data_IF_557794806246
#
_entry.id   IF_557794806246
#
_cell.length_a   1.000
_cell.length_b   1.000
_cell.length_c   1.000
_cell.angle_alpha   90.00
_cell.angle_beta   90.00
_cell.angle_gamma   90.00
#
_symmetry.space_group_name_H-M   'P 1'
#
loop_
_entity.id
_entity.type
_entity.pdbx_description
1 polymer ?
#
# COMPACT_ATOMS: atom_id res chain seq x y z
N UNK A 1 52.12 -42.88 -21.61
CA UNK A 1 52.15 -42.59 -20.05
C UNK A 1 51.26 -41.45 -20.03
N UNK A 2 51.77 -40.52 -20.59
CA UNK A 2 51.53 -38.54 -21.48
C UNK A 2 50.64 -38.54 -21.79
N UNK A 3 49.99 -38.91 -22.77
CA UNK A 3 48.36 -39.07 -23.63
C UNK A 3 47.51 -39.54 -22.25
N UNK A 4 48.03 -40.62 -21.86
CA UNK A 4 46.82 -41.19 -20.63
C UNK A 4 46.56 -40.54 -19.82
N UNK A 5 47.34 -39.61 -19.49
CA UNK A 5 47.10 -38.74 -17.82
C UNK A 5 46.30 -37.67 -18.58
N UNK A 6 46.89 -36.93 -19.90
CA UNK A 6 46.19 -36.04 -20.88
C UNK A 6 44.72 -36.11 -20.88
N UNK A 7 44.53 -37.12 -21.25
CA UNK A 7 42.59 -37.56 -21.11
C UNK A 7 41.91 -38.15 -19.87
N UNK A 8 42.68 -38.44 -18.80
CA UNK A 8 42.03 -38.31 -17.50
C UNK A 8 41.71 -36.94 -16.82
N UNK A 9 43.20 -36.38 -17.16
CA UNK A 9 42.82 -34.77 -16.77
C UNK A 9 41.43 -34.05 -17.65
N UNK A 10 41.31 -34.41 -18.78
CA UNK A 10 40.03 -33.71 -19.76
C UNK A 10 38.81 -34.85 -19.11
N UNK A 11 38.56 -35.55 -19.17
CA UNK A 11 37.49 -36.23 -18.44
C UNK A 11 37.01 -36.02 -17.47
N UNK A 12 37.84 -35.82 -16.32
CA UNK A 12 37.65 -35.15 -14.64
C UNK A 12 37.50 -33.54 -14.97
N UNK A 13 37.77 -32.68 -15.87
CA UNK A 13 37.55 -31.32 -16.11
C UNK A 13 35.82 -31.31 -16.78
N UNK A 14 35.51 -31.82 -17.83
CA UNK A 14 34.47 -32.39 -18.66
C UNK A 14 33.37 -32.64 -17.36
N UNK A 15 33.67 -33.78 -16.47
CA UNK A 15 32.67 -34.13 -15.63
C UNK A 15 32.94 -33.17 -14.55
N UNK A 16 33.39 -32.32 -14.24
CA UNK A 16 33.09 -31.42 -12.81
C UNK A 16 32.31 -30.06 -13.70
N UNK A 17 32.44 -30.02 -15.10
CA UNK A 17 31.37 -28.55 -15.90
C UNK A 17 29.99 -29.23 -15.82
N UNK A 18 29.84 -30.91 -15.95
CA UNK A 18 28.66 -30.87 -16.38
C UNK A 18 27.55 -31.28 -14.85
N UNK A 19 27.88 -31.29 -13.66
CA UNK A 19 28.04 -31.58 -12.53
C UNK A 19 27.33 -30.09 -11.94
N UNK A 20 27.96 -28.93 -12.10
CA UNK A 20 28.16 -27.54 -12.06
C UNK A 20 27.03 -27.34 -13.37
N UNK A 21 26.76 -27.60 -14.28
CA UNK A 21 25.52 -27.30 -15.06
C UNK A 21 24.39 -27.44 -14.68
N UNK A 22 24.29 -28.67 -13.98
CA UNK A 22 22.72 -29.28 -13.93
C UNK A 22 22.32 -29.07 -12.65
N UNK A 23 22.35 -27.85 -12.21
CA UNK A 23 21.51 -27.44 -10.84
C UNK A 23 20.65 -26.55 -11.61
N UNK A 24 19.42 -27.07 -11.17
CA UNK A 24 17.91 -26.85 -10.78
C UNK A 24 18.18 -25.28 -10.19
N UNK A 25 18.82 -24.09 -9.94
CA UNK A 25 18.60 -23.33 -9.31
C UNK A 25 17.09 -22.13 -9.54
N UNK A 26 16.44 -22.98 -8.36
CA UNK A 26 15.07 -21.69 -8.42
C UNK A 26 15.47 -20.78 -7.16
N UNK A 27 15.07 -19.50 -8.37
CA UNK A 27 15.73 -18.38 -8.23
C UNK A 27 14.44 -18.01 -6.64
N UNK A 28 15.38 -17.48 -5.51
CA UNK A 28 14.50 -16.90 -4.60
C UNK A 28 13.72 -15.48 -4.59
N UNK A 29 12.77 -15.44 -5.19
CA UNK A 29 12.31 -13.58 -5.38
C UNK A 29 11.89 -13.49 -4.43
N UNK A 30 12.49 -12.45 -2.76
CA UNK A 30 11.92 -11.59 -2.04
C UNK A 30 11.00 -10.77 -2.58
N UNK A 31 9.61 -11.07 -2.47
CA UNK A 31 8.44 -10.34 -3.00
C UNK A 31 8.15 -9.42 -1.36
N UNK A 32 9.08 -8.21 -1.45
CA UNK A 32 8.84 -7.46 -0.27
C UNK A 32 7.35 -6.69 -0.26
N UNK A 33 6.67 -7.37 0.17
CA UNK A 33 5.51 -6.98 0.44
C UNK A 33 5.48 -6.03 1.46
N UNK A 34 4.11 -4.37 1.45
CA UNK A 34 3.75 -3.68 2.72
C UNK A 34 3.25 -4.81 3.75
N UNK A 35 4.18 -4.54 4.92
CA UNK A 35 3.17 -5.33 6.20
C UNK A 35 2.34 -4.67 6.47
N UNK A 36 1.55 -4.28 6.01
CA UNK A 36 0.19 -3.48 6.50
C UNK A 36 -0.28 -4.85 5.63
N UNK A 37 0.11 -5.67 4.49
CA UNK A 37 -0.93 -6.51 3.74
C UNK A 37 -1.28 -8.08 4.81
N UNK A 38 -0.36 -8.05 6.05
CA UNK A 38 -0.30 -9.17 6.70
C UNK A 38 -1.22 -8.86 7.57
N UNK A 39 -1.58 -8.15 8.37
CA UNK A 39 -2.74 -7.93 9.07
C UNK A 39 -3.95 -8.71 8.68
N UNK A 40 -4.48 -9.53 9.22
CA UNK A 40 -5.81 -10.04 9.35
C UNK A 40 -6.40 -8.57 10.13
N UNK A 41 -6.95 -8.00 9.15
CA UNK A 41 -8.43 -6.69 9.93
C UNK A 41 -8.87 -7.57 10.74
N UNK A 42 -9.30 -7.39 12.65
CA UNK A 42 -10.10 -8.17 13.26
C UNK A 42 -11.19 -7.91 12.33
N UNK A 43 -12.15 -8.79 12.65
CA UNK A 43 -14.02 -8.55 11.70
C UNK A 43 -14.73 -7.44 12.65
N UNK A 44 -15.24 -6.52 12.05
CA UNK A 44 -15.77 -5.42 11.65
C UNK A 44 -16.97 -5.55 13.13
N UNK A 45 -16.63 -5.73 14.32
CA UNK A 45 -18.21 -5.88 15.38
C UNK A 45 -18.82 -4.32 15.48
N UNK A 46 -19.71 -4.31 15.22
CA UNK A 46 -20.37 -3.61 15.20
C UNK A 46 -21.36 -3.23 17.13
N UNK A 47 -21.18 -2.12 17.44
CA UNK A 47 -21.49 -1.60 18.96
C UNK A 47 -22.56 -0.93 18.80
N UNK A 48 -23.01 -1.32 20.24
CA UNK A 48 -24.88 -0.99 20.10
C UNK A 48 -24.45 0.12 20.07
N UNK A 49 -24.21 1.11 20.11
CA UNK A 49 -24.16 2.92 19.93
C UNK A 49 -24.13 3.15 18.17
N UNK A 50 -23.66 1.88 17.27
CA UNK A 50 -23.76 1.70 15.26
C UNK A 50 -25.02 1.49 15.30
N UNK A 51 -25.69 0.93 15.71
CA UNK A 51 -27.29 0.38 15.48
C UNK A 51 -28.24 0.23 16.22
N UNK A 52 -28.24 0.73 17.48
CA UNK A 52 -29.27 1.32 18.17
C UNK A 52 -29.84 2.58 17.77
N UNK A 53 -30.60 2.69 16.89
CA UNK A 53 -31.94 3.68 17.29
C UNK A 53 -32.04 5.21 18.13
N UNK A 54 -32.52 4.41 19.32
CA UNK A 54 -32.61 5.18 20.25
C UNK A 54 -31.27 5.69 21.04
N UNK A 55 -29.95 5.66 20.41
CA UNK A 55 -28.99 6.01 21.04
C UNK A 55 -28.87 7.71 19.82
N UNK A 56 -29.52 7.64 18.69
CA UNK A 56 -29.10 8.64 17.90
C UNK A 56 -30.66 9.65 18.15
N UNK A 57 -31.33 8.94 18.37
CA UNK A 57 -33.25 9.70 18.50
C UNK A 57 -32.68 10.20 19.84
N UNK A 58 -32.22 10.18 20.97
CA UNK A 58 -32.14 10.49 22.31
C UNK A 58 -31.54 11.79 21.92
N UNK A 59 -30.68 12.71 21.20
CA UNK A 59 -30.38 13.55 20.50
C UNK A 59 -31.74 14.45 20.23
N UNK A 60 -32.64 14.35 19.02
CA UNK A 60 -33.64 14.72 18.84
C UNK A 60 -34.60 15.67 20.28
N UNK A 61 -34.74 14.67 20.87
CA UNK A 61 -35.42 14.60 22.42
C UNK A 61 -35.39 15.30 23.43
N UNK A 62 -33.96 15.87 23.51
CA UNK A 62 -33.04 16.07 24.73
C UNK A 62 -32.52 17.51 24.16
N UNK A 63 -32.29 18.01 23.00
CA UNK A 63 -31.24 18.85 22.17
C UNK A 63 -31.99 19.91 21.25
N UNK A 64 -33.08 18.95 21.21
CA UNK A 64 -33.83 19.85 20.26
C UNK A 64 -34.49 21.25 20.44
N UNK A 65 -35.06 21.13 21.89
CA UNK A 65 -35.41 22.98 22.52
C UNK A 65 -34.15 23.94 22.47
N UNK A 66 -33.57 24.51 21.49
CA UNK A 66 -32.93 25.39 21.54
C UNK A 66 -31.65 25.85 21.20
N UNK A 67 -31.50 24.30 20.76
CA UNK A 67 -29.51 24.88 20.64
C UNK A 67 -29.68 25.33 18.93
N UNK A 68 -30.25 26.79 19.37
CA UNK A 68 -29.97 28.05 17.93
C UNK A 68 -28.39 27.91 18.21
N UNK A 69 -27.98 27.34 17.33
CA UNK A 69 -26.30 27.50 17.31
C UNK A 69 -26.15 28.84 16.56
N UNK A 70 -25.02 29.45 17.22
CA UNK A 70 -24.88 30.51 16.50
C UNK A 70 -24.34 30.87 15.03
N UNK A 71 -25.66 30.96 14.31
CA UNK A 71 -24.69 31.56 12.62
C UNK A 71 -23.17 31.36 12.49
N UNK A 72 -22.75 30.15 11.73
CA UNK A 72 -20.92 30.39 11.48
C UNK A 72 -20.92 31.51 10.94
N UNK A 73 -20.07 32.51 11.69
CA UNK A 73 -19.59 33.50 10.83
C UNK A 73 -17.97 32.98 10.27
N UNK A 74 -17.70 33.53 9.19
CA UNK A 74 -16.14 33.74 8.74
C UNK A 74 -15.59 34.58 9.67
N UNK A 75 -14.77 34.03 10.32
CA UNK A 75 -13.60 34.84 11.18
C UNK A 75 -12.85 35.30 10.23
N UNK A 76 -12.55 36.80 10.54
CA UNK A 76 -10.96 37.15 9.77
C UNK A 76 -9.96 36.74 9.39
N UNK A 77 -9.75 35.64 10.28
CA UNK A 77 -8.77 34.83 10.32
C UNK A 77 -8.75 33.78 9.05
N UNK A 78 -9.78 33.46 9.04
CA UNK A 78 -10.35 32.20 8.10
C UNK A 78 -10.43 33.05 6.34
N UNK A 79 -10.56 33.86 6.31
CA UNK A 79 -10.55 35.14 4.83
C UNK A 79 -9.16 35.51 4.52
N UNK A 80 -8.23 35.67 5.66
CA UNK A 80 -6.73 36.36 5.34
C UNK A 80 -6.14 35.75 4.56
N UNK A 81 -5.95 35.70 3.62
CA UNK A 81 -5.14 35.28 2.72
C UNK A 81 -3.66 34.96 3.02
N UNK A 82 -3.23 35.94 3.80
CA UNK A 82 -1.66 36.30 4.39
C UNK A 82 -1.65 35.04 5.73
N UNK A 83 -2.93 34.95 5.94
CA UNK A 83 -2.89 33.63 7.14
C UNK A 83 -2.62 32.03 6.65
N UNK A 84 -2.88 32.13 5.29
CA UNK A 84 -2.79 30.70 4.40
C UNK A 84 -1.36 30.54 4.02
N UNK A 85 -0.69 31.43 3.81
CA UNK A 85 0.71 31.14 2.81
C UNK A 85 0.39 30.87 1.92
N UNK A 86 -0.80 31.30 1.38
CA UNK A 86 -0.74 31.34 -0.30
C UNK A 86 0.17 31.58 -1.33
N UNK A 87 0.88 32.35 -1.18
CA UNK A 87 1.98 32.51 -1.89
C UNK A 87 3.09 31.54 -1.76
N UNK A 88 3.43 30.49 -1.14
CA UNK A 88 3.92 28.84 -1.22
C UNK A 88 3.37 27.97 -2.07
N UNK A 89 1.55 27.94 -2.12
CA UNK A 89 0.73 27.18 -3.26
C UNK A 89 1.66 27.78 -4.22
N UNK A 90 3.04 27.21 -4.81
CA UNK A 90 3.59 26.79 -5.78
C UNK A 90 2.47 26.14 -6.62
N UNK A 91 1.24 26.30 -7.01
CA UNK A 91 0.31 25.10 -8.04
C UNK A 91 1.08 25.20 -9.29
N UNK A 92 1.69 24.01 -9.53
CA UNK A 92 2.53 23.71 -10.73
C UNK A 92 1.76 23.90 -11.80
N UNK A 93 2.36 25.59 -13.04
CA UNK A 93 1.65 25.33 -13.74
C UNK A 93 1.26 24.69 -14.59
N UNK A 94 1.80 23.05 -14.86
CA UNK A 94 1.86 22.25 -15.31
C UNK A 94 2.32 21.24 -14.24
N UNK A 95 1.55 20.52 -13.42
CA UNK A 95 1.18 19.22 -13.22
C UNK A 95 0.92 18.02 -14.60
N UNK A 96 2.07 17.51 -14.95
CA UNK A 96 1.96 16.37 -15.61
C UNK A 96 1.57 15.08 -14.69
N UNK A 97 0.34 14.96 -14.25
CA UNK A 97 0.02 13.77 -13.53
C UNK A 97 0.47 12.17 -14.94
N UNK A 98 1.03 11.41 -13.91
CA UNK A 98 1.72 10.67 -14.75
C UNK A 98 0.56 9.43 -14.83
N UNK A 99 0.46 9.26 -15.76
CA UNK A 99 -0.87 8.14 -16.89
C UNK A 99 -1.06 7.11 -15.34
N UNK A 100 -2.25 6.78 -14.90
CA UNK A 100 -2.54 6.33 -14.05
C UNK A 100 -2.53 4.70 -14.10
N UNK A 101 -1.65 4.09 -14.01
CA UNK A 101 -1.06 2.37 -14.80
C UNK A 101 -1.69 1.55 -13.09
N UNK A 102 -2.77 0.48 -13.56
CA UNK A 102 -2.82 -1.12 -12.93
C UNK A 102 -1.39 -1.67 -12.60
N UNK A 103 -1.09 -1.46 -11.66
CA UNK A 103 0.08 -2.41 -10.76
C UNK A 103 -0.39 -3.84 -10.96
N UNK A 104 0.67 -5.11 -10.87
CA UNK A 104 0.40 -6.04 -10.98
C UNK A 104 -0.32 -6.87 -9.88
N UNK A 105 -0.04 -6.08 -8.74
CA UNK A 105 -1.02 -6.86 -8.00
C UNK A 105 -2.45 -6.43 -7.56
N UNK A 106 -2.84 -5.34 -8.78
CA UNK A 106 -4.14 -4.48 -8.62
C UNK A 106 -4.90 -5.56 -9.39
N UNK A 107 -4.16 -6.14 -10.62
CA UNK A 107 -5.21 -7.09 -11.16
C UNK A 107 -5.27 -8.75 -11.38
N UNK A 108 -4.44 -9.16 -10.60
CA UNK A 108 -3.47 -10.39 -10.27
C UNK A 108 -4.60 -11.36 -9.10
N UNK A 109 -5.29 -12.28 -9.77
CA UNK A 109 -6.08 -13.09 -9.05
C UNK A 109 -5.37 -13.81 -7.79
N UNK A 110 -3.89 -13.82 -8.30
CA UNK A 110 -3.88 -14.84 -6.36
C UNK A 110 -3.25 -13.81 -5.61
N UNK A 111 -3.37 -12.50 -5.51
CA UNK A 111 -3.48 -11.41 -4.51
C UNK A 111 -4.58 -11.50 -3.54
N UNK A 112 -6.00 -11.80 -4.62
CA UNK A 112 -7.47 -11.42 -4.40
C UNK A 112 -8.47 -12.73 -4.19
N UNK A 113 -7.75 -14.06 -4.49
CA UNK A 113 -8.57 -15.12 -4.02
C UNK A 113 -8.07 -15.64 -3.46
#
# INVERSE_FOLDING_TARGET
>A
MKTRLTQIILATFLFTIIIAGSVDAKETRVVVVSGLENIVETDLELEDWMVNESKWNEFETYYATELQEESLELQSWMVNENNWGLSNFEYPLTETEQDLMLENWMTNEVYWN
#
